data_IF_174550236073
#
_entry.id   IF_174550236073
#
_cell.length_a   1.000
_cell.length_b   1.000
_cell.length_c   1.000
_cell.angle_alpha   90.00
_cell.angle_beta   90.00
_cell.angle_gamma   90.00
#
_symmetry.space_group_name_H-M   'P 1'
#
loop_
_entity.id
_entity.type
_entity.pdbx_description
1 polymer ?
#
# COMPACT_ATOMS: atom_id res chain seq x y z
N UNK A 1 44.78 34.28 56.51
CA UNK A 1 45.14 33.09 57.29
C UNK A 1 44.70 32.00 56.38
N UNK A 2 46.32 31.38 55.62
CA UNK A 2 45.58 30.42 54.76
C UNK A 2 45.59 29.27 55.14
N UNK A 3 44.92 28.09 54.60
CA UNK A 3 45.09 27.08 54.32
C UNK A 3 44.18 26.09 54.09
N UNK A 4 44.03 24.61 53.48
CA UNK A 4 44.62 24.56 52.12
C UNK A 4 44.40 24.06 51.04
N UNK A 5 44.43 24.15 50.02
CA UNK A 5 43.99 23.35 48.26
C UNK A 5 44.34 21.94 48.73
N UNK A 6 44.28 20.67 48.71
CA UNK A 6 44.63 19.70 47.92
C UNK A 6 44.62 18.98 46.94
N UNK A 7 45.84 19.26 46.09
CA UNK A 7 46.59 18.18 45.24
C UNK A 7 46.19 16.72 45.11
N UNK A 8 45.68 16.11 43.84
CA UNK A 8 45.99 14.72 44.07
C UNK A 8 46.70 14.80 42.43
N UNK A 9 47.55 13.65 42.02
CA UNK A 9 47.98 13.75 41.15
C UNK A 9 47.69 12.73 40.39
N UNK A 10 47.78 12.83 38.81
CA UNK A 10 47.23 11.76 38.22
C UNK A 10 48.44 10.93 37.96
N UNK A 11 48.28 9.57 37.97
CA UNK A 11 49.52 8.86 37.61
C UNK A 11 49.14 8.05 35.94
N UNK A 12 49.94 8.50 34.70
CA UNK A 12 49.83 7.60 33.98
C UNK A 12 49.96 6.71 33.81
N UNK A 13 49.82 5.56 33.50
CA UNK A 13 50.06 3.87 33.48
C UNK A 13 50.13 3.98 31.69
N UNK A 14 51.08 3.96 31.00
CA UNK A 14 51.26 3.40 29.50
C UNK A 14 51.94 1.53 29.47
N UNK A 15 50.57 0.78 29.57
CA UNK A 15 51.33 -0.33 29.13
C UNK A 15 51.09 -0.15 27.74
N UNK A 16 52.30 -0.45 27.09
CA UNK A 16 52.64 -0.96 25.62
C UNK A 16 52.69 -2.51 25.38
N UNK A 17 51.69 -2.89 24.83
CA UNK A 17 51.57 -3.99 24.33
C UNK A 17 51.55 -4.30 22.88
N UNK A 18 52.63 -4.75 22.18
CA UNK A 18 52.90 -5.53 21.28
C UNK A 18 52.19 -5.49 19.86
N UNK A 19 52.09 -5.37 18.85
CA UNK A 19 51.35 -5.24 17.71
C UNK A 19 52.07 -6.64 17.12
N UNK A 20 51.18 -7.67 17.12
CA UNK A 20 50.99 -8.42 15.52
C UNK A 20 49.96 -9.63 15.55
N UNK A 21 49.51 -10.12 14.61
CA UNK A 21 48.68 -11.01 14.05
C UNK A 21 47.11 -11.23 14.38
N UNK A 22 45.90 -10.56 13.55
CA UNK A 22 45.59 -11.51 12.50
C UNK A 22 44.10 -10.56 12.16
N UNK A 23 44.56 -9.61 10.98
CA UNK A 23 43.69 -9.27 10.15
C UNK A 23 42.27 -10.27 9.74
N UNK A 24 41.67 -10.32 10.03
CA UNK A 24 40.27 -10.95 9.63
C UNK A 24 39.38 -9.90 9.55
N UNK A 25 38.75 -9.56 8.22
CA UNK A 25 37.75 -8.02 8.34
C UNK A 25 36.50 -8.96 9.12
N UNK A 26 36.49 -8.22 10.30
CA UNK A 26 34.89 -8.22 11.01
C UNK A 26 34.25 -7.56 10.25
N UNK A 27 33.00 -7.97 9.89
CA UNK A 27 31.71 -7.75 9.17
C UNK A 27 31.86 -6.24 9.06
N UNK A 28 32.06 -5.58 7.83
CA UNK A 28 31.39 -3.77 7.74
C UNK A 28 30.20 -4.02 7.52
N UNK A 29 30.03 -3.04 8.83
CA UNK A 29 28.30 -2.98 8.91
C UNK A 29 28.62 -1.72 7.90
N UNK A 30 28.75 -2.46 6.50
CA UNK A 30 27.86 -1.38 5.36
C UNK A 30 26.54 -1.22 5.94
N UNK A 31 26.87 -0.01 6.02
CA UNK A 31 25.31 0.88 5.99
C UNK A 31 24.46 0.91 4.60
N UNK A 32 23.39 -0.31 4.97
CA UNK A 32 22.67 -0.42 3.19
C UNK A 32 21.44 0.69 4.11
N UNK A 33 21.63 1.75 3.92
CA UNK A 33 20.84 2.56 3.29
C UNK A 33 21.00 2.39 1.80
N UNK A 34 19.90 0.99 1.56
CA UNK A 34 19.82 0.70 0.36
C UNK A 34 18.51 2.44 -0.18
N UNK A 35 19.78 3.13 -0.82
CA UNK A 35 18.93 4.61 -1.42
C UNK A 35 17.34 4.25 -1.95
N UNK A 36 15.99 4.21 -1.23
CA UNK A 36 15.03 4.35 -1.27
C UNK A 36 14.91 4.87 -2.99
N UNK A 37 14.47 3.85 -3.86
CA UNK A 37 14.15 4.51 -5.00
C UNK A 37 13.84 5.59 -5.15
N UNK A 38 13.91 7.08 -5.41
CA UNK A 38 12.52 7.91 -5.51
C UNK A 38 12.01 7.71 -6.44
N UNK A 39 10.75 7.76 -6.12
CA UNK A 39 9.43 7.66 -7.31
C UNK A 39 9.21 8.65 -8.30
N UNK A 40 9.70 8.51 -9.86
CA UNK A 40 9.77 9.82 -10.05
C UNK A 40 8.10 9.80 -11.18
N UNK A 41 7.22 8.74 -11.22
CA UNK A 41 5.93 8.41 -12.02
C UNK A 41 5.28 9.23 -11.11
N UNK A 42 4.29 10.12 -11.77
CA UNK A 42 3.02 11.05 -11.07
C UNK A 42 1.67 10.20 -10.81
N UNK A 43 1.30 10.01 -9.67
CA UNK A 43 1.64 11.06 -8.35
C UNK A 43 2.26 10.21 -7.92
N UNK A 44 3.56 11.20 -7.24
CA UNK A 44 4.32 10.66 -6.44
C UNK A 44 3.79 9.88 -4.98
N UNK A 45 2.85 10.09 -4.06
CA UNK A 45 2.36 9.84 -3.18
C UNK A 45 1.80 8.54 -3.43
N UNK A 46 0.99 7.89 -4.34
CA UNK A 46 0.94 6.47 -5.08
C UNK A 46 2.10 5.40 -4.75
N UNK A 47 3.64 5.73 -4.54
CA UNK A 47 4.99 4.93 -4.56
C UNK A 47 5.24 5.39 -2.57
N UNK A 48 5.38 6.64 -2.82
CA UNK A 48 5.85 7.28 -1.41
C UNK A 48 4.81 6.69 -0.47
N UNK A 49 3.61 6.56 -0.45
CA UNK A 49 3.10 5.80 0.44
C UNK A 49 3.40 5.17 1.23
N UNK A 50 4.31 4.20 0.50
CA UNK A 50 4.65 2.70 0.45
C UNK A 50 6.08 2.76 1.64
N UNK A 51 6.83 3.66 1.14
CA UNK A 51 7.93 3.59 0.99
C UNK A 51 8.35 3.32 2.98
N UNK A 52 7.27 3.84 3.48
CA UNK A 52 7.57 3.99 4.96
C UNK A 52 8.35 5.39 5.67
N UNK A 53 8.54 6.24 4.99
CA UNK A 53 9.87 7.00 4.84
C UNK A 53 9.30 8.47 5.81
N UNK A 54 9.80 8.46 6.66
CA UNK A 54 9.45 9.86 8.09
C UNK A 54 9.67 11.02 7.62
N UNK A 55 10.38 11.13 6.17
CA UNK A 55 10.84 12.50 5.71
C UNK A 55 10.24 13.30 4.44
N UNK A 56 8.88 12.17 3.79
CA UNK A 56 7.92 12.30 2.66
C UNK A 56 7.51 13.57 3.35
N UNK A 57 7.96 14.79 2.28
CA UNK A 57 7.02 15.77 2.71
C UNK A 57 6.56 15.99 1.15
N UNK A 58 5.46 15.80 0.75
CA UNK A 58 4.47 16.26 -0.01
C UNK A 58 3.64 17.43 0.13
N UNK A 59 4.19 19.17 -0.06
CA UNK A 59 3.46 20.26 0.63
C UNK A 59 1.88 20.07 0.83
N UNK A 60 1.32 19.48 0.08
CA UNK A 60 -0.15 19.14 -0.33
C UNK A 60 -0.86 18.17 0.49
N UNK A 61 0.08 17.17 1.01
CA UNK A 61 -0.43 15.58 1.91
C UNK A 61 0.56 16.44 3.56
N UNK A 62 -0.70 16.28 4.48
CA UNK A 62 0.13 16.12 5.66
C UNK A 62 -0.33 14.51 6.33
N UNK A 63 0.13 13.84 5.81
CA UNK A 63 -0.11 12.46 6.46
C UNK A 63 1.45 11.49 6.85
N UNK A 64 1.39 10.66 7.69
CA UNK A 64 2.64 9.56 7.51
C UNK A 64 1.91 8.50 7.05
N UNK A 65 2.85 7.46 6.69
CA UNK A 65 2.29 6.01 6.23
C UNK A 65 2.85 5.20 6.81
N UNK A 66 2.26 3.85 7.04
CA UNK A 66 3.20 2.91 7.10
C UNK A 66 2.93 1.64 6.38
N UNK A 67 3.03 0.65 5.80
CA UNK A 67 2.83 -0.72 5.46
C UNK A 67 2.54 -1.38 6.12
N UNK A 68 1.30 -2.66 5.74
CA UNK A 68 1.44 -3.83 5.71
C UNK A 68 1.38 -5.00 4.44
N UNK A 69 1.74 -6.07 4.80
CA UNK A 69 1.71 -7.19 3.43
C UNK A 69 0.53 -7.90 3.91
N UNK A 70 -0.62 -7.77 3.20
CA UNK A 70 -1.67 -8.13 3.00
C UNK A 70 -1.94 -10.06 3.13
N UNK A 71 -1.04 -10.34 2.09
CA UNK A 71 -0.58 -11.81 1.82
C UNK A 71 -0.96 -11.72 0.45
N UNK A 72 -0.72 -12.85 -0.64
CA UNK A 72 -0.99 -12.99 -2.05
C UNK A 72 -2.25 -13.01 -2.44
N UNK A 73 -2.36 -12.34 -3.88
CA UNK A 73 -3.68 -12.09 -4.72
C UNK A 73 -3.17 -13.19 -6.22
N UNK A 74 -4.15 -13.94 -5.99
CA UNK A 74 -3.98 -15.18 -7.83
C UNK A 74 -4.80 -14.31 -8.91
N UNK A 75 -4.48 -14.64 -9.54
CA UNK A 75 -4.38 -13.92 -10.88
C UNK A 75 -4.29 -14.91 -12.18
N UNK A 76 -5.38 -15.64 -12.42
CA UNK A 76 -5.27 -16.77 -13.15
C UNK A 76 -5.92 -16.38 -14.22
N UNK A 77 -6.41 -15.52 -14.81
CA UNK A 77 -7.28 -15.29 -16.26
C UNK A 77 -6.19 -13.52 -16.42
N UNK A 78 -5.69 -13.33 -15.78
CA UNK A 78 -4.72 -11.75 -16.22
C UNK A 78 -5.81 -10.60 -16.57
N UNK A 79 -7.36 -10.97 -16.08
CA UNK A 79 -8.00 -9.89 -15.98
C UNK A 79 -8.92 -9.26 -14.78
N UNK A 80 -8.49 -8.71 -14.38
CA UNK A 80 -8.55 -8.53 -12.68
C UNK A 80 -10.30 -7.49 -13.29
N UNK A 81 -10.74 -7.66 -12.21
CA UNK A 81 -11.77 -6.44 -11.19
C UNK A 81 -11.22 -5.88 -10.24
N UNK A 82 -11.38 -4.57 -10.32
CA UNK A 82 -11.91 -3.93 -8.94
C UNK A 82 -12.98 -2.99 -8.38
N UNK A 83 -14.08 -3.28 -7.78
CA UNK A 83 -15.38 -2.59 -7.25
C UNK A 83 -15.40 -3.01 -5.71
N UNK A 84 -16.60 -2.20 -5.56
CA UNK A 84 -17.52 -2.29 -4.20
C UNK A 84 -18.12 -3.90 -4.06
N UNK A 85 -17.78 -4.12 -3.24
CA UNK A 85 -18.45 -5.74 -2.88
C UNK A 85 -19.87 -6.19 -3.77
N UNK A 86 -20.67 -4.76 -3.26
CA UNK A 86 -22.00 -4.89 -3.82
C UNK A 86 -22.25 -4.83 -5.16
N UNK A 87 -21.13 -4.50 -6.22
CA UNK A 87 -21.63 -4.67 -7.74
C UNK A 87 -20.63 -5.62 -8.79
N UNK A 88 -20.11 -6.42 -7.99
CA UNK A 88 -19.29 -7.89 -8.59
C UNK A 88 -20.31 -8.62 -9.10
N UNK A 89 -21.64 -8.56 -9.11
CA UNK A 89 -22.29 -9.32 -10.33
C UNK A 89 -22.35 -8.46 -11.42
N UNK A 90 -22.28 -7.04 -11.96
CA UNK A 90 -22.66 -6.17 -12.84
C UNK A 90 -21.24 -5.89 -12.92
N UNK A 91 -20.03 -6.58 -13.18
CA UNK A 91 -19.01 -5.74 -13.23
C UNK A 91 -18.45 -6.05 -14.40
N UNK A 92 -17.32 -5.15 -14.71
CA UNK A 92 -16.65 -6.07 -15.98
C UNK A 92 -15.21 -5.77 -15.41
N UNK A 93 -14.42 -6.49 -15.75
CA UNK A 93 -13.04 -6.56 -15.59
C UNK A 93 -12.57 -5.22 -16.64
N UNK A 94 -10.81 -4.84 -15.84
CA UNK A 94 -10.43 -3.89 -16.45
C UNK A 94 -9.90 -4.33 -17.85
N UNK A 95 -9.68 -3.38 -18.96
CA UNK A 95 -9.22 -3.65 -20.09
C UNK A 95 -7.56 -4.32 -20.54
N UNK A 96 -7.07 -3.80 -19.73
CA UNK A 96 -5.95 -4.25 -19.32
C UNK A 96 -5.45 -5.15 -19.17
N UNK A 97 -4.51 -6.42 -19.41
CA UNK A 97 -4.10 -7.56 -18.99
C UNK A 97 -2.55 -7.60 -18.09
N UNK A 98 -2.93 -8.13 -17.32
CA UNK A 98 -2.23 -8.32 -15.80
C UNK A 98 -1.29 -9.62 -15.97
N UNK A 99 -0.07 -9.63 -15.39
CA UNK A 99 0.26 -11.03 -15.44
C UNK A 99 -0.29 -12.06 -14.44
N UNK A 100 -0.32 -13.10 -14.83
CA UNK A 100 -0.80 -14.40 -14.18
C UNK A 100 0.26 -15.08 -13.31
N UNK A 101 -0.12 -15.38 -12.16
CA UNK A 101 0.42 -16.33 -11.08
C UNK A 101 -0.30 -15.73 -9.84
N UNK A 102 0.75 -15.39 -8.57
CA UNK A 102 0.49 -14.98 -7.23
C UNK A 102 1.42 -14.04 -6.92
N UNK A 103 0.18 -12.54 -6.71
CA UNK A 103 1.39 -11.42 -6.37
C UNK A 103 1.01 -11.30 -5.21
N UNK A 104 2.13 -10.25 -4.45
CA UNK A 104 1.75 -9.73 -3.10
C UNK A 104 0.59 -8.65 -3.20
N UNK A 105 0.30 -8.64 -2.46
CA UNK A 105 -0.76 -7.51 -2.05
C UNK A 105 -0.31 -6.59 -1.10
N UNK A 106 -0.11 -5.27 -1.26
CA UNK A 106 0.20 -4.32 0.23
C UNK A 106 -0.85 -3.43 0.61
N UNK A 107 -0.75 -2.75 1.76
CA UNK A 107 -1.39 -1.92 1.93
C UNK A 107 -0.93 -0.60 2.54
N UNK A 108 -1.14 0.77 2.51
CA UNK A 108 -0.56 1.52 2.89
C UNK A 108 -1.43 2.40 3.86
N UNK A 109 -1.08 2.31 4.90
CA UNK A 109 -1.76 2.48 6.21
C UNK A 109 -1.55 4.20 6.57
N UNK A 110 -2.78 5.00 6.28
CA UNK A 110 -2.25 6.60 7.25
C UNK A 110 -2.33 5.84 8.82
N UNK A 111 -0.83 6.94 9.21
CA UNK A 111 -0.66 6.64 10.94
C UNK A 111 -1.71 7.60 11.26
N UNK A 112 -2.20 7.16 12.63
CA UNK A 112 -3.35 8.10 13.41
C UNK A 112 -2.22 8.40 14.63
N UNK A 113 -2.78 9.61 15.31
CA UNK A 113 -2.16 9.73 16.54
C UNK A 113 -2.50 8.71 17.79
N UNK A 114 -1.66 8.15 18.71
CA UNK A 114 -2.46 7.15 19.97
C UNK A 114 -3.92 7.42 19.98
N UNK A 115 -4.21 6.79 20.00
CA UNK A 115 -6.17 6.70 20.08
C UNK A 115 -7.16 6.84 19.54
N UNK A 116 -6.20 7.21 18.20
CA UNK A 116 -7.24 7.72 16.68
C UNK A 116 -7.15 6.22 15.76
N UNK A 117 -8.17 6.07 14.90
CA UNK A 117 -8.41 5.13 13.97
C UNK A 117 -7.84 5.44 13.00
N UNK A 118 -6.63 4.70 12.38
CA UNK A 118 -6.49 4.18 11.31
C UNK A 118 -6.54 3.60 10.18
N UNK A 119 -6.57 3.91 9.17
CA UNK A 119 -7.47 3.89 7.80
C UNK A 119 -6.56 3.16 6.87
N UNK A 120 -6.83 2.43 5.45
CA UNK A 120 -6.07 2.40 4.57
C UNK A 120 -5.85 3.41 3.11
N UNK A 121 -4.54 4.18 2.91
CA UNK A 121 -4.74 4.70 2.22
C UNK A 121 -4.87 4.47 0.73
N UNK A 122 -4.37 3.22 0.74
CA UNK A 122 -4.01 2.91 -0.92
C UNK A 122 -3.64 1.25 -0.49
N UNK A 123 -4.66 0.39 -1.34
CA UNK A 123 -3.70 -1.17 -1.43
C UNK A 123 -3.41 -1.18 -2.97
N UNK A 124 -2.21 -2.13 -2.88
CA UNK A 124 -1.39 -2.10 -4.20
C UNK A 124 -1.00 -3.95 -4.81
N UNK A 125 -0.97 -4.05 -5.30
CA UNK A 125 -0.73 -5.56 -6.22
C UNK A 125 0.48 -5.57 -6.70
N UNK A 126 1.50 -5.82 -6.41
CA UNK A 126 2.48 -6.16 -6.66
C UNK A 126 2.96 -7.18 -8.07
N UNK A 127 3.10 -6.68 -9.03
CA UNK A 127 3.47 -7.67 -10.25
C UNK A 127 4.83 -7.91 -10.62
N UNK A 128 5.84 -7.15 -10.20
CA UNK A 128 6.93 -7.15 -10.47
C UNK A 128 8.29 -6.01 -9.73
N UNK A 129 9.44 -6.19 -9.56
CA UNK A 129 10.49 -5.69 -8.67
C UNK A 129 10.77 -4.16 -9.80
N UNK A 130 10.08 -4.17 -10.88
CA UNK A 130 10.43 -3.17 -11.36
C UNK A 130 9.70 -1.71 -11.37
N UNK A 131 10.55 -0.39 -11.13
CA UNK A 131 9.71 1.03 -11.28
C UNK A 131 9.02 1.31 -11.93
N UNK A 132 8.05 2.09 -11.23
CA UNK A 132 7.11 2.47 -11.64
C UNK A 132 7.22 3.66 -12.57
N UNK A 133 6.54 3.78 -14.23
CA UNK A 133 7.53 5.12 -14.88
C UNK A 133 6.05 5.42 -15.17
N UNK A 134 4.96 5.56 -15.39
CA UNK A 134 3.43 6.28 -15.30
C UNK A 134 2.45 5.72 -14.82
N UNK A 135 2.03 6.13 -14.15
CA UNK A 135 0.39 5.83 -13.88
C UNK A 135 -0.45 6.20 -15.18
N UNK A 136 -1.85 5.19 -14.81
CA UNK A 136 -2.69 5.55 -15.73
C UNK A 136 -4.00 5.31 -14.82
N UNK A 137 -4.84 5.43 -15.20
CA UNK A 137 -6.34 4.83 -14.50
C UNK A 137 -6.89 3.13 -15.25
N UNK A 138 -7.20 2.46 -14.22
CA UNK A 138 -7.00 0.75 -14.98
C UNK A 138 -9.10 1.54 -15.07
N UNK A 139 -8.73 1.65 -16.47
CA UNK A 139 -10.48 1.47 -17.05
C UNK A 139 -11.11 0.41 -17.46
N UNK A 140 -12.56 0.21 -17.52
CA UNK A 140 -13.63 -0.64 -17.73
C UNK A 140 -14.00 -0.49 -19.11
N UNK A 141 -14.73 -1.50 -19.95
CA UNK A 141 -15.03 -1.46 -20.98
C UNK A 141 -16.26 0.07 -21.25
N UNK A 142 -16.18 1.65 -21.51
CA UNK A 142 -16.89 2.87 -21.69
C UNK A 142 -16.18 3.02 -20.82
N UNK A 143 -15.49 3.56 -20.07
CA UNK A 143 -14.60 4.28 -19.34
C UNK A 143 -14.04 5.52 -20.11
N UNK A 144 -14.17 6.94 -20.05
CA UNK A 144 -13.12 7.70 -20.57
C UNK A 144 -12.17 7.76 -19.88
N UNK A 145 -10.80 8.13 -20.92
CA UNK A 145 -9.89 8.08 -20.47
C UNK A 145 -9.24 9.81 -19.48
N UNK A 146 -8.46 9.60 -18.47
CA UNK A 146 -7.68 10.94 -17.93
C UNK A 146 -6.85 10.55 -17.58
N UNK A 147 -5.91 11.78 -17.22
CA UNK A 147 -4.32 11.52 -17.15
C UNK A 147 -4.69 11.65 -15.24
N UNK A 148 -4.15 10.80 -14.39
CA UNK A 148 -3.65 10.94 -13.40
C UNK A 148 -3.28 11.82 -12.89
N UNK A 149 -3.62 13.26 -12.05
CA UNK A 149 -3.08 14.41 -11.53
C UNK A 149 -2.64 14.58 -10.29
N UNK A 150 -1.07 15.29 -9.69
CA UNK A 150 -0.47 15.65 -8.59
C UNK A 150 -1.67 16.25 -7.98
N UNK A 151 -2.55 17.28 -8.78
CA UNK A 151 -3.67 17.98 -8.13
C UNK A 151 -4.63 17.63 -7.29
N UNK A 152 -4.96 18.17 -6.24
CA UNK A 152 -5.98 17.69 -5.26
C UNK A 152 -7.07 18.18 -6.45
N UNK A 153 -7.63 17.41 -7.14
CA UNK A 153 -8.76 17.75 -8.23
C UNK A 153 -10.09 17.27 -7.01
N UNK A 154 -11.43 17.60 -6.71
CA UNK A 154 -12.45 17.38 -6.01
C UNK A 154 -13.33 16.55 -7.04
N UNK A 155 -12.24 15.48 -8.02
CA UNK A 155 -12.92 14.79 -8.88
C UNK A 155 -12.09 13.19 -8.91
N UNK A 156 -11.66 13.08 -7.99
CA UNK A 156 -10.67 11.98 -7.79
C UNK A 156 -11.92 10.62 -8.17
N UNK A 157 -12.54 10.58 -7.90
CA UNK A 157 -13.84 9.70 -8.09
C UNK A 157 -14.10 9.11 -9.84
N UNK A 158 -13.44 7.74 -9.80
CA UNK A 158 -13.75 7.38 -11.12
C UNK A 158 -14.82 6.48 -11.02
N UNK A 159 -14.69 5.50 -10.11
CA UNK A 159 -16.17 4.62 -9.52
C UNK A 159 -17.16 5.22 -8.36
N UNK A 160 -18.23 4.87 -8.58
CA UNK A 160 -19.44 5.86 -7.29
C UNK A 160 -19.64 3.80 -6.99
N UNK A 161 -19.15 3.33 -5.89
CA UNK A 161 -19.92 2.38 -5.49
C UNK A 161 -21.40 2.68 -4.71
N UNK A 162 -22.19 1.67 -4.01
CA UNK A 162 -23.25 1.67 -3.22
C UNK A 162 -22.25 1.70 -1.88
N UNK A 163 -23.17 2.60 -1.17
CA UNK A 163 -22.34 2.66 0.00
C UNK A 163 -22.73 1.43 1.17
N UNK A 164 -23.42 0.05 0.67
CA UNK A 164 -24.17 -0.93 1.30
C UNK A 164 -23.45 -1.97 1.65
N UNK A 165 -21.75 -2.39 1.17
CA UNK A 165 -21.13 -2.92 1.54
C UNK A 165 -20.07 -2.64 2.69
N UNK A 166 -19.79 -1.61 2.35
CA UNK A 166 -18.59 -0.71 2.73
C UNK A 166 -17.18 -1.46 2.52
N UNK A 167 -17.34 -1.97 1.39
CA UNK A 167 -15.90 -2.77 1.19
C UNK A 167 -15.47 -2.58 -0.33
N UNK A 168 -14.49 -2.57 -0.77
CA UNK A 168 -14.47 -2.88 -2.05
C UNK A 168 -13.12 -4.37 -2.27
N UNK A 169 -13.10 -4.41 -3.56
CA UNK A 169 -12.68 -6.11 -3.82
C UNK A 169 -11.74 -5.63 -4.71
N UNK A 170 -10.47 -6.56 -4.67
CA UNK A 170 -9.76 -6.90 -6.31
C UNK A 170 -9.83 -8.49 -6.25
N UNK A 171 -10.26 -8.91 -7.34
CA UNK A 171 -10.21 -9.96 -7.70
C UNK A 171 -10.22 -10.74 -9.12
N UNK A 172 -9.29 -11.73 -9.50
CA UNK A 172 -9.34 -12.22 -11.05
C UNK A 172 -10.87 -12.58 -11.54
N UNK A 173 -10.73 -12.17 -12.62
CA UNK A 173 -12.31 -12.78 -13.39
C UNK A 173 -13.44 -14.21 -13.02
N UNK A 174 -12.03 -14.76 -13.21
CA UNK A 174 -12.90 -16.29 -13.01
C UNK A 174 -13.05 -16.74 -11.28
N UNK A 175 -11.86 -16.11 -10.69
CA UNK A 175 -12.79 -16.02 -9.14
C UNK A 175 -13.86 -15.54 -9.13
N UNK A 176 -14.39 -14.31 -10.01
CA UNK A 176 -15.21 -13.41 -9.67
C UNK A 176 -16.10 -14.46 -9.73
N UNK A 177 -16.58 -14.95 -10.93
CA UNK A 177 -17.45 -15.50 -11.18
C UNK A 177 -18.17 -16.84 -10.62
N UNK A 178 -16.87 -17.31 -9.92
CA UNK A 178 -17.08 -18.56 -9.14
C UNK A 178 -18.27 -17.72 -7.86
N UNK A 179 -16.57 -16.67 -6.83
CA UNK A 179 -17.31 -16.27 -5.91
C UNK A 179 -18.86 -15.55 -5.84
N UNK A 180 -19.17 -15.06 -6.89
CA UNK A 180 -20.93 -14.64 -7.07
C UNK A 180 -22.08 -15.28 -7.12
N UNK A 181 -21.35 -17.06 -7.10
CA UNK A 181 -22.39 -17.91 -7.16
C UNK A 181 -22.70 -18.76 -6.05
N UNK A 182 -21.71 -17.96 -4.93
CA UNK A 182 -21.80 -18.15 -3.36
C UNK A 182 -23.00 -17.79 -2.90
N UNK A 183 -23.48 -18.50 -1.71
CA UNK A 183 -24.98 -18.52 -0.78
C UNK A 183 -24.39 -16.72 -0.24
N UNK A 184 -25.76 -16.23 0.19
CA UNK A 184 -25.90 -15.02 0.77
C UNK A 184 -25.21 -15.80 2.47
N UNK A 185 -25.28 -16.84 3.07
CA UNK A 185 -24.48 -16.74 4.23
C UNK A 185 -23.07 -16.56 3.90
N UNK A 186 -22.50 -17.07 3.23
CA UNK A 186 -21.33 -16.98 2.46
C UNK A 186 -20.98 -15.36 2.42
N UNK A 187 -21.38 -14.72 1.86
CA UNK A 187 -21.38 -13.15 1.32
C UNK A 187 -21.26 -12.42 2.35
N UNK A 188 -22.56 -12.75 3.21
CA UNK A 188 -22.45 -12.19 5.01
C UNK A 188 -21.39 -12.38 5.61
N UNK A 189 -20.77 -13.53 5.69
CA UNK A 189 -19.62 -14.21 6.42
C UNK A 189 -18.48 -13.00 6.13
N UNK A 190 -18.11 -13.20 4.61
CA UNK A 190 -16.97 -12.32 3.73
C UNK A 190 -17.20 -10.79 3.97
N UNK A 191 -17.98 -10.31 3.62
CA UNK A 191 -18.36 -8.49 3.83
C UNK A 191 -19.18 -8.42 4.72
N UNK A 192 -19.39 -8.87 5.81
CA UNK A 192 -19.96 -8.21 6.87
C UNK A 192 -19.35 -8.41 8.21
N UNK A 193 -19.69 -10.17 8.40
CA UNK A 193 -19.00 -10.60 9.92
C UNK A 193 -17.61 -10.60 10.06
N UNK A 194 -17.11 -10.15 8.64
CA UNK A 194 -15.28 -10.16 8.82
C UNK A 194 -14.83 -9.00 8.84
N UNK A 195 -15.37 -7.49 8.35
CA UNK A 195 -15.14 -6.53 8.84
C UNK A 195 -15.89 -6.02 10.42
N UNK A 196 -16.61 -6.54 10.96
CA UNK A 196 -17.09 -6.46 11.57
C UNK A 196 -15.80 -6.32 12.97
N UNK A 197 -14.75 -7.79 12.96
CA UNK A 197 -13.78 -7.59 14.03
C UNK A 197 -13.33 -6.54 13.72
N UNK A 198 -13.25 -5.61 15.05
CA UNK A 198 -12.30 -4.33 15.26
C UNK A 198 -11.28 -3.88 14.43
N UNK A 199 -10.28 -5.13 14.07
CA UNK A 199 -9.18 -5.04 13.56
C UNK A 199 -8.40 -4.96 12.24
N UNK A 200 -9.92 -5.59 11.67
CA UNK A 200 -10.35 -6.21 10.02
C UNK A 200 -9.98 -4.86 9.11
N UNK A 201 -9.61 -4.11 8.52
CA UNK A 201 -9.85 -3.20 7.76
C UNK A 201 -9.58 -3.62 6.12
N UNK A 202 -8.51 -5.26 6.07
CA UNK A 202 -8.70 -5.39 4.95
C UNK A 202 -8.11 -7.22 5.12
N UNK A 203 -8.24 -7.97 3.66
CA UNK A 203 -8.11 -9.30 3.94
C UNK A 203 -7.88 -9.79 2.98
N UNK A 204 -6.97 -11.30 2.50
CA UNK A 204 -6.83 -11.45 1.55
C UNK A 204 -8.28 -13.04 1.97
N UNK A 205 -9.16 -12.82 1.30
CA UNK A 205 -9.87 -14.27 1.43
C UNK A 205 -10.02 -15.22 0.54
N UNK A 206 -9.39 -16.68 0.52
CA UNK A 206 -9.29 -17.35 -0.07
C UNK A 206 -10.65 -18.24 -0.13
N UNK A 207 -11.03 -19.24 -1.24
CA UNK A 207 -12.48 -20.15 -1.40
C UNK A 207 -11.49 -20.38 -2.86
N UNK A 208 -12.00 -22.23 -2.16
CA UNK A 208 -11.76 -24.10 -2.85
C UNK A 208 -10.56 -23.20 -3.65
N UNK A 209 -10.26 -22.82 -4.66
CA UNK A 209 -8.65 -22.85 -5.40
C UNK A 209 -8.76 -21.21 -5.41
N UNK A 210 -9.46 -20.20 -4.94
CA UNK A 210 -9.23 -18.94 -6.07
C UNK A 210 -8.91 -18.35 -4.74
N UNK A 211 -9.06 -17.10 -4.98
CA UNK A 211 -9.11 -15.81 -3.80
C UNK A 211 -9.93 -14.65 -4.34
N UNK A 212 -9.92 -13.85 -3.15
CA UNK A 212 -9.96 -12.04 -3.38
C UNK A 212 -9.21 -11.49 -2.29
N UNK A 213 -9.03 -10.11 -2.70
CA UNK A 213 -8.14 -9.10 -1.37
C UNK A 213 -9.61 -7.73 -1.39
N UNK A 214 -10.13 -7.75 0.19
CA UNK A 214 -11.24 -7.08 0.71
C UNK A 214 -10.70 -6.24 1.02
N UNK A 215 -11.09 -5.24 1.13
CA UNK A 215 -10.25 -3.74 1.45
C UNK A 215 -11.73 -2.63 2.12
N UNK A 216 -11.83 -2.50 3.70
CA UNK A 216 -12.88 -1.71 3.95
C UNK A 216 -12.70 -0.78 3.55
N UNK A 217 -13.93 0.20 3.11
CA UNK A 217 -14.27 1.61 2.79
C UNK A 217 -14.99 2.33 3.69
N UNK A 218 -14.40 3.96 4.04
CA UNK A 218 -15.49 4.40 4.71
C UNK A 218 -15.83 5.91 4.28
N UNK A 219 -17.13 6.18 4.98
CA UNK A 219 -17.51 7.30 4.62
C UNK A 219 -18.00 8.24 3.07
N UNK A 220 -17.20 7.88 2.11
CA UNK A 220 -17.42 7.60 0.63
C UNK A 220 -17.19 6.92 -0.64
N UNK A 221 -18.38 6.76 -1.69
CA UNK A 221 -18.24 5.43 -2.27
C UNK A 221 -17.88 5.64 -3.30
N UNK A 222 -16.63 6.44 -3.52
CA UNK A 222 -15.45 7.56 -3.88
C UNK A 222 -14.39 6.28 -4.11
N UNK A 223 -14.17 5.41 -4.97
CA UNK A 223 -13.01 4.82 -5.80
C UNK A 223 -12.44 4.78 -6.57
N UNK A 224 -10.73 5.08 -7.10
CA UNK A 224 -10.49 4.43 -8.15
C UNK A 224 -9.57 3.71 -7.58
N UNK A 225 -8.59 3.16 -9.16
CA UNK A 225 -7.98 2.13 -9.60
C UNK A 225 -6.71 2.62 -10.51
N UNK A 226 -5.79 2.41 -10.43
CA UNK A 226 -4.76 2.76 -11.00
C UNK A 226 -3.56 1.76 -11.61
N UNK A 227 -3.21 1.97 -12.61
CA UNK A 227 -1.55 0.69 -12.97
C UNK A 227 -0.93 1.41 -12.85
N UNK A 228 0.47 0.82 -12.63
CA UNK A 228 1.88 1.18 -12.73
C UNK A 228 2.49 0.85 -13.70
N UNK A 229 2.98 1.22 -14.70
CA UNK A 229 3.96 1.18 -16.22
C UNK A 229 5.24 0.98 -15.89
N UNK A 230 6.04 0.30 -16.11
CA UNK A 230 7.57 0.17 -16.36
C UNK A 230 7.92 0.48 -17.08
N UNK A 231 8.99 0.85 -17.97
CA UNK A 231 9.89 1.42 -18.24
C UNK A 231 10.06 0.41 -20.05
N UNK A 232 9.11 -0.54 -19.90
CA UNK A 232 8.90 -1.37 -21.23
C UNK A 232 7.25 -1.31 -21.58
N UNK A 233 6.63 -0.32 -20.83
CA UNK A 233 4.87 -0.40 -21.00
C UNK A 233 4.05 -1.48 -20.58
N UNK A 234 4.59 -2.50 -19.84
CA UNK A 234 4.13 -3.86 -18.74
C UNK A 234 3.33 -3.12 -17.60
N UNK A 235 2.42 -3.47 -17.73
CA UNK A 235 1.82 -3.28 -16.24
C UNK A 235 2.12 -4.21 -14.90
N UNK A 236 3.04 -2.91 -13.86
CA UNK A 236 4.23 -3.72 -12.44
C UNK A 236 3.45 -3.28 -11.59
N UNK A 237 2.36 -2.76 -11.46
CA UNK A 237 1.13 -2.37 -10.36
C UNK A 237 -0.02 -2.08 -10.41
N UNK A 238 -0.62 -2.66 -9.72
CA UNK A 238 -2.51 -2.16 -10.04
C UNK A 238 -2.61 -1.75 -8.12
N UNK A 239 -2.90 -0.22 -8.13
CA UNK A 239 -3.25 0.43 -7.07
C UNK A 239 -4.72 0.72 -6.99
N UNK A 240 -5.45 0.61 -5.60
CA UNK A 240 -6.43 0.80 -5.46
C UNK A 240 -6.41 1.69 -4.41
N UNK A 241 -7.08 2.91 -4.48
CA UNK A 241 -7.54 3.76 -3.67
C UNK A 241 -8.99 3.78 -3.52
N UNK A 242 -9.01 3.44 -1.90
CA UNK A 242 -10.29 2.91 -1.56
C UNK A 242 -11.60 4.19 -1.28
N UNK A 243 -10.94 5.35 -0.89
CA UNK A 243 -11.56 6.76 -0.97
C UNK A 243 -11.90 7.17 0.42
N UNK A 244 -10.99 6.13 1.09
CA UNK A 244 -10.74 6.27 3.05
C UNK A 244 -10.08 7.83 3.07
N UNK A 245 -9.14 7.78 2.82
CA UNK A 245 -8.09 8.80 2.17
C UNK A 245 -8.07 9.95 1.40
N UNK A 246 -9.60 10.51 1.90
CA UNK A 246 -9.61 12.37 1.48
C UNK A 246 -8.79 13.01 2.13
N UNK A 247 -7.63 13.96 1.18
CA UNK A 247 -6.81 14.74 1.69
C UNK A 247 -7.77 15.89 2.16
N UNK A 248 -8.47 15.87 3.41
CA UNK A 248 -9.56 16.79 3.87
C UNK A 248 -9.00 16.84 5.18
N UNK A 249 -7.64 17.05 5.63
CA UNK A 249 -6.75 17.95 7.07
C UNK A 249 -6.21 18.94 6.93
N UNK A 250 -6.56 19.84 6.00
CA UNK A 250 -5.46 20.95 6.35
C UNK A 250 -6.48 22.12 5.66
N UNK A 251 -7.18 22.95 6.38
CA UNK A 251 -7.80 24.91 6.25
C UNK A 251 -9.18 24.51 5.95
N UNK A 252 -9.91 24.01 6.96
CA UNK A 252 -10.91 25.47 7.06
C UNK A 252 -10.67 25.87 8.93
#
# INVERSE_FOLDING_TARGET
YYTKMKKISFFLFVFAISLTVFSKPLFSLASVHDTIPTATARPLVFENAFLNDPNFEEPTLYARFYTIELGKLKVESGRLIACDASDMHHIFPFTETFPKGEFPVQLSIVKGEPGEYEYVAYTRVLFSNKPVKRWAYALKPGDYFREPSDSISRIRCVFMGDMGMQSTVIVDSIANKDFIKKSHLEWGEVFVNKFQKKTNKAFIHSFDKHNLAAVSTFFNPCYATYIGYDENGKPCRLLLDPGNFQIMRSLF
#
